data_IF_123563763388
#
_entry.id   IF_123563763388
#
_cell.length_a   1.000
_cell.length_b   1.000
_cell.length_c   1.000
_cell.angle_alpha   90.00
_cell.angle_beta   90.00
_cell.angle_gamma   90.00
#
_symmetry.space_group_name_H-M   'P 1'
#
loop_
_entity.id
_entity.type
_entity.pdbx_description
1 polymer ?
#
# COMPACT_ATOMS: atom_id res chain seq x y z
N UNK A 1 -2.60 14.33 18.74
CA UNK A 1 -2.50 13.37 16.62
C UNK A 1 -1.06 14.67 17.06
N UNK A 2 0.40 13.94 16.36
CA UNK A 2 1.11 14.83 15.69
C UNK A 2 1.73 14.43 14.60
N UNK A 3 1.53 15.32 13.68
CA UNK A 3 2.47 15.27 11.84
C UNK A 3 3.09 14.57 11.95
N UNK A 4 3.27 13.26 11.44
CA UNK A 4 4.74 12.47 10.77
C UNK A 4 5.06 12.72 9.59
N UNK A 5 4.17 12.85 8.32
CA UNK A 5 4.78 13.08 7.01
C UNK A 5 3.32 14.72 7.04
N UNK A 6 4.11 15.90 6.04
CA UNK A 6 3.20 16.56 5.37
C UNK A 6 2.43 16.45 4.18
N UNK A 7 1.38 16.78 4.29
CA UNK A 7 1.24 16.93 2.39
C UNK A 7 2.32 17.39 1.48
N UNK A 8 3.24 18.52 1.72
CA UNK A 8 4.13 18.84 0.77
C UNK A 8 5.53 17.01 0.33
N UNK A 9 5.78 17.00 1.73
CA UNK A 9 6.74 15.72 1.65
C UNK A 9 5.82 14.46 0.85
N UNK A 10 4.45 13.72 1.43
CA UNK A 10 3.90 12.81 0.27
C UNK A 10 3.93 13.49 -0.73
N UNK A 11 3.09 14.80 -1.34
CA UNK A 11 3.06 15.17 -3.04
C UNK A 11 4.60 14.80 -3.70
N UNK A 12 5.95 15.64 -2.88
CA UNK A 12 7.26 15.28 -3.63
C UNK A 12 7.39 13.77 -3.67
N UNK A 13 7.40 13.10 -2.54
CA UNK A 13 7.64 11.22 -2.78
C UNK A 13 7.03 10.66 -3.74
N UNK A 14 5.31 11.17 -3.76
CA UNK A 14 4.71 10.54 -4.84
C UNK A 14 5.17 10.78 -6.58
N UNK A 15 5.35 12.12 -6.88
CA UNK A 15 6.02 12.91 -7.78
C UNK A 15 7.55 11.55 -8.00
N UNK A 16 8.47 11.88 -7.12
CA UNK A 16 9.73 10.85 -7.10
C UNK A 16 9.16 9.81 -7.40
N UNK A 17 8.23 8.62 -7.20
CA UNK A 17 7.94 7.65 -7.05
C UNK A 17 7.47 7.25 -8.26
N UNK A 18 6.60 8.31 -9.45
CA UNK A 18 5.72 8.03 -10.21
C UNK A 18 7.05 8.05 -11.31
N UNK A 19 7.95 8.86 -11.23
CA UNK A 19 9.18 9.20 -12.35
C UNK A 19 9.81 8.01 -12.26
N UNK A 20 10.40 7.20 -11.27
CA UNK A 20 10.71 6.04 -11.29
C UNK A 20 10.27 4.80 -12.07
N UNK A 21 8.37 4.99 -11.37
CA UNK A 21 8.02 3.67 -12.37
C UNK A 21 7.43 4.05 -13.59
N UNK A 22 7.39 5.22 -14.03
CA UNK A 22 7.25 5.55 -15.37
C UNK A 22 9.00 5.36 -16.08
N UNK A 23 9.96 5.37 -15.90
CA UNK A 23 11.29 4.75 -16.47
C UNK A 23 11.33 3.11 -16.51
N UNK A 24 11.17 2.51 -15.16
CA UNK A 24 11.58 0.88 -15.05
C UNK A 24 10.25 0.22 -15.53
N UNK A 25 9.25 1.17 -16.26
CA UNK A 25 7.86 0.66 -16.72
C UNK A 25 7.62 1.05 -18.21
N UNK A 26 8.51 1.65 -18.70
CA UNK A 26 8.45 2.17 -20.08
C UNK A 26 8.08 1.17 -21.17
N UNK A 27 7.28 1.15 -21.96
CA UNK A 27 6.52 0.25 -22.85
C UNK A 27 6.29 -1.32 -21.94
N UNK A 28 5.97 -1.09 -21.25
CA UNK A 28 5.26 -2.12 -20.33
C UNK A 28 3.65 -2.45 -20.18
N UNK A 29 3.39 -1.32 -20.28
CA UNK A 29 1.76 -0.58 -20.32
C UNK A 29 1.40 -2.01 -18.94
N UNK A 30 2.09 -1.42 -17.63
CA UNK A 30 1.63 -2.09 -16.25
C UNK A 30 -0.30 -1.91 -15.77
N UNK A 31 -0.30 -2.41 -14.89
CA UNK A 31 -1.80 -2.67 -14.08
C UNK A 31 -1.03 -2.41 -13.06
N UNK A 32 -1.89 -1.42 -12.44
CA UNK A 32 -1.57 -1.11 -10.85
C UNK A 32 -3.00 -1.60 -9.81
N UNK A 33 -2.64 -2.59 -8.84
CA UNK A 33 -3.42 -3.00 -8.19
C UNK A 33 -3.40 -2.45 -6.73
N UNK A 34 -4.77 -1.38 -6.63
CA UNK A 34 -4.90 -0.98 -5.46
C UNK A 34 -5.21 -1.91 -4.60
N UNK A 35 -4.64 -1.55 -3.21
CA UNK A 35 -5.47 -2.66 -1.94
C UNK A 35 -6.32 -1.60 -1.32
N UNK A 36 -7.42 -2.08 -1.53
CA UNK A 36 -8.70 -1.29 -1.00
C UNK A 36 -8.98 -1.51 0.59
N UNK A 37 -9.30 -0.12 1.57
CA UNK A 37 -9.35 0.70 1.40
C UNK A 37 -8.38 1.60 1.20
N UNK A 38 -7.10 1.52 2.42
CA UNK A 38 -6.08 2.76 2.45
C UNK A 38 -5.35 2.86 1.34
N UNK A 39 -5.11 2.14 0.45
CA UNK A 39 -4.70 2.84 -0.79
C UNK A 39 -4.93 3.51 -1.72
N UNK A 40 -5.99 3.77 -1.83
CA UNK A 40 -6.93 4.30 -2.60
C UNK A 40 -6.55 5.94 -2.72
N UNK A 41 -6.08 6.89 -2.06
CA UNK A 41 -5.39 8.13 -2.22
C UNK A 41 -4.29 8.17 -2.55
N UNK A 42 -3.36 6.97 -2.40
CA UNK A 42 -2.24 7.26 -2.62
C UNK A 42 -2.40 6.24 -4.42
N UNK A 43 -2.54 5.54 -4.57
CA UNK A 43 -3.19 5.30 -5.79
C UNK A 43 -3.72 6.32 -6.81
N UNK A 44 -4.68 7.00 -6.27
CA UNK A 44 -5.14 8.29 -6.70
C UNK A 44 -4.03 9.33 -7.22
N UNK A 45 -3.42 9.20 -6.60
CA UNK A 45 -2.04 10.99 -6.72
C UNK A 45 -0.81 9.54 -7.72
N UNK A 46 -0.60 8.90 -7.40
CA UNK A 46 0.51 8.14 -8.33
C UNK A 46 -0.09 7.98 -9.50
N UNK A 47 -0.69 7.15 -9.67
CA UNK A 47 -1.32 7.28 -11.31
C UNK A 47 -1.53 8.80 -12.04
N UNK A 48 -1.90 10.11 -11.38
CA UNK A 48 -1.93 11.29 -12.36
C UNK A 48 0.09 11.59 -12.22
N UNK A 49 1.03 10.67 -11.26
CA UNK A 49 2.27 11.07 -11.97
C UNK A 49 2.68 10.75 -13.42
N UNK A 50 2.23 9.26 -13.53
CA UNK A 50 2.91 8.63 -14.71
C UNK A 50 2.41 8.91 -16.09
N UNK A 51 4.05 8.97 -16.86
CA UNK A 51 3.69 9.35 -17.87
C UNK A 51 3.64 8.57 -18.85
N UNK A 52 3.49 7.34 -18.26
CA UNK A 52 3.41 5.68 -19.53
C UNK A 52 1.79 5.31 -19.19
N UNK A 53 1.29 5.01 -20.69
CA UNK A 53 0.56 3.81 -20.75
C UNK A 53 0.16 2.69 -19.35
N UNK A 54 -0.83 2.98 -18.35
CA UNK A 54 -1.41 2.07 -17.40
C UNK A 54 -2.97 2.00 -17.64
N UNK A 55 -3.12 0.97 -16.51
CA UNK A 55 -4.25 0.27 -16.45
C UNK A 55 -4.19 0.10 -14.86
N UNK A 56 -6.01 0.36 -13.88
CA UNK A 56 -5.67 0.46 -12.81
C UNK A 56 -7.20 -0.99 -12.41
N UNK A 57 -6.77 -1.59 -11.46
CA UNK A 57 -7.59 -2.02 -10.66
C UNK A 57 -7.47 -1.96 -9.12
N UNK A 58 -8.76 -2.98 -8.34
CA UNK A 58 -8.66 -2.97 -6.98
C UNK A 58 -9.05 -4.11 -6.47
N UNK A 59 -8.55 -4.67 -5.14
CA UNK A 59 -8.53 -5.56 -4.62
C UNK A 59 -8.56 -5.16 -3.34
N UNK A 60 -9.98 -6.28 -2.21
CA UNK A 60 -10.25 -6.12 -1.14
C UNK A 60 -9.74 -7.38 -0.33
N UNK A 61 -8.27 -6.82 0.19
CA UNK A 61 -8.11 -7.84 1.36
C UNK A 61 -8.49 -7.45 2.67
N UNK A 62 -8.93 -8.64 3.42
CA UNK A 62 -9.65 -8.78 5.22
C UNK A 62 -8.46 -9.94 5.68
N UNK A 63 -8.14 -9.26 6.59
CA UNK A 63 -7.95 -10.48 7.32
C UNK A 63 -9.09 -10.91 8.59
N UNK A 64 -9.51 -12.11 8.74
CA UNK A 64 -10.32 -12.26 9.21
C UNK A 64 -9.59 -12.80 10.65
N UNK A 65 -10.19 -11.97 12.02
CA UNK A 65 -10.01 -12.05 13.65
C UNK A 65 -10.33 -11.12 13.69
N UNK A 66 -11.76 -11.05 14.93
CA UNK A 66 -11.68 -9.70 15.56
C UNK A 66 -10.95 -10.39 17.02
N UNK A 67 -9.75 -9.48 17.07
CA UNK A 67 -9.05 -9.49 18.39
C UNK A 67 -7.40 -9.69 17.86
N UNK A 68 -6.64 -9.10 18.88
CA UNK A 68 -5.38 -9.14 18.98
C UNK A 68 -4.46 -10.33 18.74
N UNK A 69 -5.02 -11.33 18.69
CA UNK A 69 -4.43 -12.26 17.77
C UNK A 69 -5.29 -12.45 15.97
N UNK A 70 -4.26 -12.20 15.01
CA UNK A 70 -5.15 -12.74 13.64
C UNK A 70 -4.53 -13.87 13.81
N UNK A 71 -5.84 -14.95 13.37
CA UNK A 71 -5.36 -16.43 12.94
C UNK A 71 -4.50 -16.46 11.90
N UNK A 72 -4.30 -15.34 10.91
CA UNK A 72 -3.43 -15.63 9.92
C UNK A 72 -4.24 -16.10 8.75
N UNK A 73 -5.72 -16.03 8.78
CA UNK A 73 -6.43 -16.32 7.42
C UNK A 73 -6.88 -14.82 6.66
N UNK A 74 -6.06 -14.39 5.50
CA UNK A 74 -6.24 -13.74 4.68
C UNK A 74 -7.55 -13.71 3.63
N UNK A 75 -8.59 -13.00 3.79
CA UNK A 75 -9.42 -13.62 2.59
C UNK A 75 -9.33 -11.95 2.00
N UNK A 76 -9.49 -13.07 0.33
CA UNK A 76 -9.21 -11.40 -0.63
C UNK A 76 -10.38 -11.87 -1.26
N UNK A 77 -11.00 -10.77 -2.06
CA UNK A 77 -12.62 -10.78 -2.51
C UNK A 77 -12.08 -9.92 -3.53
N UNK A 78 -12.64 -10.32 -4.58
CA UNK A 78 -12.60 -9.25 -5.77
C UNK A 78 -11.32 -9.81 -6.75
N UNK A 79 -11.10 -10.97 -7.08
CA UNK A 79 -9.56 -11.33 -7.75
C UNK A 79 -10.05 -11.82 -8.80
N UNK A 80 -10.59 -10.92 -9.90
CA UNK A 80 -11.26 -11.66 -11.24
C UNK A 80 -10.23 -10.57 -12.03
N UNK A 81 -9.28 -9.93 -11.40
CA UNK A 81 -8.23 -9.20 -12.81
C UNK A 81 -7.47 -10.38 -13.17
N UNK A 82 -7.60 -9.83 -14.21
CA UNK A 82 -7.04 -10.40 -15.74
C UNK A 82 -5.37 -10.19 -15.45
N UNK A 83 -4.49 -11.03 -14.94
CA UNK A 83 -3.05 -10.54 -15.43
C UNK A 83 -1.73 -11.29 -15.81
N UNK A 84 -2.14 -12.38 -16.40
CA UNK A 84 -1.47 -13.56 -17.11
C UNK A 84 -0.60 -12.51 -18.19
N UNK A 85 0.46 -12.96 -17.75
CA UNK A 85 0.96 -12.40 -18.86
C UNK A 85 1.52 -11.00 -19.10
N UNK A 86 1.46 -9.92 -18.26
CA UNK A 86 1.10 -8.54 -17.58
C UNK A 86 1.91 -8.46 -16.33
N UNK A 87 2.68 -6.84 -16.89
CA UNK A 87 3.26 -6.01 -15.40
C UNK A 87 2.55 -5.74 -14.37
N UNK A 88 2.42 -6.18 -13.34
CA UNK A 88 1.76 -5.90 -12.44
C UNK A 88 2.20 -5.09 -11.07
N UNK A 89 1.88 -4.10 -10.67
CA UNK A 89 2.27 -3.56 -9.41
C UNK A 89 1.57 -3.13 -8.70
N UNK A 90 1.35 -3.78 -7.35
CA UNK A 90 0.37 -3.53 -5.91
C UNK A 90 1.08 -2.33 -5.09
N UNK A 91 -0.42 -2.03 -5.29
CA UNK A 91 -0.35 -0.81 -4.55
C UNK A 91 -0.60 -0.62 -2.99
N UNK A 92 0.02 -0.49 -2.37
CA UNK A 92 -0.45 -0.80 -0.55
C UNK A 92 -0.04 1.19 -0.04
N UNK A 93 -0.83 1.14 0.51
CA UNK A 93 -0.99 2.73 1.84
C UNK A 93 0.16 2.40 2.68
N UNK A 94 0.32 1.30 3.13
CA UNK A 94 1.08 0.87 4.53
C UNK A 94 1.86 -0.56 4.75
N UNK A 95 2.96 -1.33 4.75
CA UNK A 95 3.08 -2.40 4.53
C UNK A 95 4.19 -2.70 6.05
N UNK A 96 2.92 -2.97 7.45
CA UNK A 96 3.43 -3.77 8.54
C UNK A 96 4.13 -4.36 8.92
N UNK A 97 2.78 -6.00 9.33
CA UNK A 97 3.78 -7.04 9.36
C UNK A 97 3.99 -7.87 8.03
N UNK A 98 3.50 -7.48 6.68
CA UNK A 98 3.69 -7.75 5.78
C UNK A 98 2.83 -9.30 5.16
N UNK A 99 2.34 -9.63 6.34
CA UNK A 99 1.39 -11.59 5.93
C UNK A 99 0.49 -10.90 4.92
N UNK A 100 -0.42 -9.81 4.39
CA UNK A 100 -1.30 -9.91 3.87
C UNK A 100 -0.62 -9.97 2.45
N UNK A 101 0.46 -8.91 2.29
CA UNK A 101 0.71 -8.84 1.11
C UNK A 101 1.55 -10.08 0.62
N UNK A 102 2.19 -10.98 1.55
CA UNK A 102 2.94 -11.83 1.01
C UNK A 102 1.75 -13.33 0.50
N UNK A 103 0.38 -13.21 1.00
CA UNK A 103 -0.63 -13.82 0.88
C UNK A 103 -1.07 -13.78 -0.91
N UNK A 104 -1.35 -12.26 -0.71
CA UNK A 104 -1.72 -11.70 -2.02
C UNK A 104 -0.51 -11.92 -3.23
N UNK A 105 0.63 -11.68 -2.88
CA UNK A 105 1.92 -11.91 -3.83
C UNK A 105 2.12 -13.86 -4.52
N UNK A 106 1.33 -14.68 -3.43
CA UNK A 106 1.63 -15.72 -3.72
C UNK A 106 -0.35 -16.24 -4.58
N UNK A 107 -1.43 -15.37 -4.44
CA UNK A 107 -1.97 -15.91 -5.26
C UNK A 107 -1.75 -15.41 -6.72
N UNK A 108 -1.28 -13.71 -6.20
CA UNK A 108 -1.05 -13.38 -8.20
C UNK A 108 0.07 -14.19 -8.90
N UNK A 109 1.05 -14.66 -8.34
CA UNK A 109 2.06 -15.65 -8.91
C UNK A 109 1.74 -16.95 -9.59
N UNK A 110 0.45 -17.19 -9.02
CA UNK A 110 -0.09 -18.44 -9.77
C UNK A 110 -1.00 -18.03 -10.78
N UNK A 111 -1.21 -16.54 -11.22
CA UNK A 111 -1.99 -16.39 -12.34
C UNK A 111 -0.98 -15.97 -13.34
N UNK A 112 0.47 -16.59 -13.03
CA UNK A 112 1.63 -16.02 -14.21
C UNK A 112 1.76 -15.05 -14.49
N UNK A 113 1.99 -13.83 -14.05
CA UNK A 113 2.07 -12.12 -14.32
C UNK A 113 3.71 -12.06 -15.01
N UNK A 114 3.57 -11.16 -16.04
CA UNK A 114 5.09 -10.95 -16.57
C UNK A 114 5.78 -10.86 -15.53
N UNK A 115 5.28 -9.91 -14.67
CA UNK A 115 6.28 -9.55 -13.49
C UNK A 115 5.23 -9.38 -12.79
N UNK A 116 5.53 -9.18 -11.38
CA UNK A 116 5.03 -8.52 -10.09
C UNK A 116 6.13 -7.91 -9.39
N UNK A 117 5.59 -6.55 -9.07
CA UNK A 117 6.22 -5.63 -7.59
C UNK A 117 5.01 -5.08 -6.89
N UNK A 118 5.62 -4.34 -5.89
CA UNK A 118 5.16 -3.86 -4.76
C UNK A 118 5.55 -2.21 -4.54
N UNK A 119 4.63 -1.34 -4.53
CA UNK A 119 5.20 0.02 -4.33
C UNK A 119 4.45 0.89 -3.37
N UNK A 120 4.41 0.80 -1.82
CA UNK A 120 4.39 1.49 -0.63
C UNK A 120 4.47 2.49 -0.47
N UNK A 121 3.29 3.22 -0.01
CA UNK A 121 3.54 4.95 0.79
C UNK A 121 4.49 4.52 2.05
N UNK A 122 4.16 3.76 2.61
CA UNK A 122 4.58 3.79 3.87
C UNK A 122 5.25 2.31 4.65
N UNK A 123 6.27 2.25 4.74
CA UNK A 123 6.94 0.87 5.38
C UNK A 123 7.59 0.84 6.69
N UNK A 124 7.02 -0.28 7.21
CA UNK A 124 7.32 -0.61 8.66
C UNK A 124 8.32 -1.40 8.97
N UNK A 125 9.25 -1.45 8.80
CA UNK A 125 10.88 -3.22 9.21
C UNK A 125 10.18 -3.49 9.74
N UNK A 126 9.87 -2.74 11.19
CA UNK A 126 10.32 -3.11 12.87
C UNK A 126 8.84 -3.91 13.07
N UNK A 127 8.31 -3.83 12.12
CA UNK A 127 6.88 -4.96 12.72
C UNK A 127 7.27 -6.20 11.37
N UNK A 128 7.76 -5.99 10.74
CA UNK A 128 7.78 -7.25 9.35
C UNK A 128 8.09 -8.98 9.88
N UNK A 129 7.11 -9.34 9.82
CA UNK A 129 7.37 -11.22 10.05
C UNK A 129 7.28 -11.61 8.93
N UNK A 130 7.78 -11.02 7.52
CA UNK A 130 8.02 -11.95 6.28
C UNK A 130 9.15 -11.38 5.74
N UNK A 131 9.47 -11.96 4.33
CA UNK A 131 10.81 -11.68 3.90
C UNK A 131 10.53 -10.80 2.33
N UNK A 132 9.45 -10.16 2.39
CA UNK A 132 9.29 -9.96 1.03
C UNK A 132 9.52 -8.25 1.18
N UNK A 133 10.32 -7.96 0.26
CA UNK A 133 10.82 -6.98 0.04
C UNK A 133 9.72 -5.81 -0.60
N UNK A 134 9.89 -4.50 -0.41
CA UNK A 134 9.45 -3.63 -0.91
C UNK A 134 9.94 -2.90 -2.39
N UNK A 135 9.45 -3.02 -3.36
CA UNK A 135 10.47 -2.55 -4.54
C UNK A 135 10.43 -1.28 -5.22
N UNK A 136 9.05 -0.50 -4.40
CA UNK A 136 9.21 1.16 -4.39
C UNK A 136 8.57 1.13 -3.20
N UNK A 137 9.24 2.10 -2.55
CA UNK A 137 9.16 2.91 -1.11
C UNK A 137 9.16 4.30 -1.03
N UNK A 138 7.77 4.40 -0.13
CA UNK A 138 7.54 5.95 -0.41
C UNK A 138 8.72 6.35 1.21
N UNK A 139 8.23 6.31 2.21
CA UNK A 139 8.96 6.51 3.52
C UNK A 139 9.02 5.36 4.77
N UNK A 140 10.31 4.83 5.08
CA UNK A 140 10.52 3.60 5.97
C UNK A 140 10.13 4.51 7.19
N UNK A 141 8.97 4.03 8.10
CA UNK A 141 8.86 4.74 9.59
C UNK A 141 8.82 3.81 10.29
N UNK A 142 9.14 4.46 11.83
CA UNK A 142 9.03 3.60 13.21
C UNK A 142 7.44 2.47 13.36
N UNK A 143 7.98 1.57 14.10
CA UNK A 143 6.63 0.88 14.59
C UNK A 143 5.52 2.17 15.62
N UNK A 144 4.66 2.54 14.69
CA UNK A 144 3.93 3.35 15.32
C UNK A 144 2.18 3.67 14.63
N UNK A 145 1.46 3.66 15.20
CA UNK A 145 0.20 4.05 15.00
C UNK A 145 -0.13 5.21 13.96
N UNK A 146 -0.36 4.94 12.89
CA UNK A 146 -0.33 6.45 11.66
C UNK A 146 -2.26 6.46 11.43
N UNK A 147 -2.48 7.57 11.09
CA UNK A 147 -3.73 7.34 10.56
C UNK A 147 -3.95 9.29 8.79
N UNK A 148 -4.25 8.98 8.27
CA UNK A 148 -4.37 10.33 7.26
C UNK A 148 -4.04 9.69 5.77
N UNK A 149 -4.11 10.39 4.69
CA UNK A 149 -3.78 9.97 3.59
C UNK A 149 -4.17 8.51 3.07
N UNK A 150 -5.33 8.12 3.27
CA UNK A 150 -6.00 6.85 3.19
C UNK A 150 -6.10 6.04 4.93
N UNK A 151 -4.91 5.90 5.40
CA UNK A 151 -5.20 5.43 5.95
C UNK A 151 -6.26 5.70 7.49
N UNK A 152 -6.58 4.93 8.32
CA UNK A 152 -7.82 4.96 8.99
C UNK A 152 -7.67 4.66 10.82
N UNK A 153 -8.40 4.99 11.53
CA UNK A 153 -8.54 4.54 12.71
C UNK A 153 -10.06 4.89 12.69
N UNK A 154 -10.80 3.27 12.81
CA UNK A 154 -12.41 3.12 13.23
C UNK A 154 -12.50 3.62 11.96
N UNK A 155 -12.66 3.40 10.99
CA UNK A 155 -13.00 4.21 9.37
C UNK A 155 -13.14 5.83 9.59
N UNK A 156 -12.06 6.27 10.60
CA UNK A 156 -12.20 7.79 10.38
C UNK A 156 -10.79 7.97 10.09
N UNK A 157 -10.54 9.54 10.09
CA UNK A 157 -9.34 9.97 9.16
C UNK A 157 -8.88 9.62 7.56
N UNK A 158 -9.11 9.38 6.66
CA UNK A 158 -8.26 8.55 5.73
C UNK A 158 -8.53 9.54 4.72
N UNK A 159 -9.17 10.98 4.72
CA UNK A 159 -9.65 12.37 4.41
C UNK A 159 -8.24 13.61 4.57
N UNK A 160 -7.56 13.10 5.52
CA UNK A 160 -6.30 14.34 6.34
C UNK A 160 -5.46 14.04 4.79
N UNK A 161 -5.22 15.19 4.72
CA UNK A 161 -4.26 15.58 3.38
C UNK A 161 -2.20 15.13 4.13
N UNK A 162 -2.06 14.52 5.05
CA UNK A 162 -1.18 14.37 5.72
C UNK A 162 -1.19 12.77 6.36
N UNK A 163 -0.05 12.26 6.31
CA UNK A 163 0.45 11.44 7.45
C UNK A 163 0.51 11.67 9.39
N UNK A 164 -0.40 11.71 10.15
CA UNK A 164 0.07 11.56 11.84
C UNK A 164 0.12 10.18 12.47
N UNK A 165 0.33 10.78 13.61
CA UNK A 165 0.65 9.48 14.52
C UNK A 165 -0.31 9.75 15.78
N UNK A 166 -0.96 8.94 16.03
CA UNK A 166 -2.05 8.68 16.69
C UNK A 166 -1.41 8.16 18.34
N UNK A 167 -1.19 9.41 19.14
CA UNK A 167 -0.57 9.47 20.65
C UNK A 167 -1.76 8.52 21.52
N UNK A 168 -1.01 7.60 21.76
CA UNK A 168 -2.18 6.92 23.21
C UNK A 168 -2.39 8.21 23.89
N UNK A 169 -3.64 8.50 24.15
CA UNK A 169 -4.01 9.19 25.75
C UNK A 169 -3.14 8.06 26.94
N UNK A 170 -2.51 8.84 27.28
CA UNK A 170 -2.13 7.72 28.95
C UNK A 170 -3.29 8.55 29.35
N UNK A 171 -4.15 7.64 30.04
CA UNK A 171 -5.40 8.32 31.24
C UNK A 171 -4.37 7.87 32.18
N UNK A 172 -3.94 8.99 32.71
CA UNK A 172 -3.25 9.28 33.93
C UNK A 172 -4.41 9.24 35.12
N UNK A 173 -3.72 8.57 36.56
CA UNK A 173 -4.27 8.00 37.24
C UNK A 173 -5.68 9.10 37.51
#
# INVERSE_FOLDING_TARGET
MRILLTKSQIADKVQELGAQISEDYQDKNPILIGLLKGSVVFLADLMRTLTIPHTIDFIRASSYGAGMTSSGQVRVTSMDVEVENRHVLLIEDIIDSGVTLQYIKEVFLEKKPASLCVCALLDKPASRRTSDKVDYCGFTIPDVFVVGYGLDWNEQYRHLPYVAVVEEQKNGP
#
